data_IF_845812556396
#
_entry.id   IF_845812556396
#
_cell.length_a   1.000
_cell.length_b   1.000
_cell.length_c   1.000
_cell.angle_alpha   90.00
_cell.angle_beta   90.00
_cell.angle_gamma   90.00
#
_symmetry.space_group_name_H-M   'P 1'
#
loop_
_entity.id
_entity.type
_entity.pdbx_description
1 polymer ?
#
# COMPACT_ATOMS: atom_id res chain seq x y z
N UNK A 1 -13.71 0.55 12.17
CA UNK A 1 -13.43 -0.44 11.08
C UNK A 1 -14.09 -1.74 11.56
N UNK A 2 -14.85 -3.03 11.48
CA UNK A 2 -13.96 -4.47 11.62
C UNK A 2 -13.23 -4.81 10.80
N UNK A 3 -11.81 -4.78 11.88
CA UNK A 3 -10.78 -5.23 11.59
C UNK A 3 -10.77 -6.95 10.73
N UNK A 4 -10.43 -7.25 9.76
CA UNK A 4 -9.80 -8.64 8.85
C UNK A 4 -8.41 -8.79 9.72
N UNK A 5 -8.55 -9.64 10.32
CA UNK A 5 -6.72 -9.73 11.20
C UNK A 5 -6.12 -10.56 9.98
N UNK A 6 -6.73 -11.76 9.05
CA UNK A 6 -5.82 -11.85 7.92
C UNK A 6 -5.37 -11.12 6.84
N UNK A 7 -6.05 -10.37 6.45
CA UNK A 7 -5.66 -9.47 5.39
C UNK A 7 -4.81 -8.32 6.15
N UNK A 8 -4.90 -8.04 7.14
CA UNK A 8 -4.34 -7.30 7.75
C UNK A 8 -2.59 -7.71 8.30
N UNK A 9 -2.81 -8.90 8.27
CA UNK A 9 -1.24 -9.75 8.18
C UNK A 9 -0.85 -9.72 6.92
N UNK A 10 -1.80 -10.03 6.13
CA UNK A 10 -1.01 -10.24 4.79
C UNK A 10 -0.79 -9.40 4.09
N UNK A 11 -1.48 -8.40 4.63
CA UNK A 11 -1.14 -6.93 3.80
C UNK A 11 0.26 -6.12 4.92
N UNK A 12 0.49 -6.42 5.54
CA UNK A 12 1.56 -6.04 6.77
C UNK A 12 3.07 -6.54 6.28
N UNK A 13 2.84 -8.00 6.06
CA UNK A 13 3.93 -8.62 5.45
C UNK A 13 4.15 -8.20 3.77
N UNK A 14 3.24 -7.95 3.18
CA UNK A 14 3.63 -7.52 2.02
C UNK A 14 4.37 -5.85 1.68
N UNK A 15 3.66 -5.16 3.03
CA UNK A 15 4.10 -3.76 2.80
C UNK A 15 5.40 -3.83 3.25
N UNK A 16 6.02 -4.95 4.75
CA UNK A 16 7.78 -4.43 5.07
C UNK A 16 8.10 -5.22 3.85
N UNK A 17 7.69 -6.20 3.02
CA UNK A 17 8.79 -6.61 1.65
C UNK A 17 9.24 -5.25 0.56
N UNK A 18 8.17 -4.84 0.56
CA UNK A 18 8.33 -3.20 -0.23
C UNK A 18 8.71 -2.14 0.52
N UNK A 19 8.55 -2.09 1.16
CA UNK A 19 8.72 -0.50 1.94
C UNK A 19 9.84 -1.01 3.02
N UNK A 20 10.41 -2.07 3.41
CA UNK A 20 11.15 -2.51 4.64
C UNK A 20 10.41 -2.24 6.00
N UNK A 21 10.75 -3.16 6.79
CA UNK A 21 10.43 -3.03 8.52
C UNK A 21 10.45 -1.79 8.51
N UNK A 22 9.46 -0.74 9.62
CA UNK A 22 9.19 0.03 10.22
C UNK A 22 8.71 0.97 9.03
N UNK A 23 8.40 0.75 8.00
CA UNK A 23 7.81 1.72 6.71
C UNK A 23 6.69 2.26 7.26
N UNK A 24 5.57 1.15 8.14
CA UNK A 24 4.64 1.46 8.51
C UNK A 24 3.78 2.28 9.53
N UNK A 25 5.11 2.49 10.73
CA UNK A 25 5.14 2.78 11.54
C UNK A 25 5.72 4.15 11.48
N UNK A 26 5.95 4.45 10.94
CA UNK A 26 6.33 6.13 9.87
C UNK A 26 5.29 6.72 9.51
N UNK A 27 4.78 5.95 8.67
CA UNK A 27 3.47 6.38 7.88
C UNK A 27 2.53 6.40 9.29
N UNK A 28 2.15 5.74 10.13
CA UNK A 28 1.17 5.87 11.36
C UNK A 28 1.45 7.11 12.42
N UNK A 29 2.76 7.27 11.95
CA UNK A 29 3.21 8.53 12.65
C UNK A 29 2.93 9.92 11.89
N UNK A 30 3.02 9.55 10.80
CA UNK A 30 2.72 11.14 9.71
C UNK A 30 1.25 11.30 9.93
N UNK A 31 0.89 10.33 10.05
CA UNK A 31 -0.94 10.32 9.94
C UNK A 31 -1.72 10.66 11.40
N UNK A 32 -1.29 10.59 12.31
CA UNK A 32 -1.57 10.45 13.33
C UNK A 32 -2.52 12.01 14.27
N UNK A 33 -2.15 13.15 13.26
CA UNK A 33 -2.87 13.89 13.99
C UNK A 33 -3.91 14.42 12.83
N UNK A 34 -4.01 13.77 11.51
CA UNK A 34 -4.89 13.47 10.18
C UNK A 34 -5.66 12.75 9.96
N UNK A 35 -5.49 11.27 10.56
CA UNK A 35 -6.26 10.38 10.27
C UNK A 35 -5.23 8.91 10.97
N UNK A 36 -5.30 8.86 12.07
CA UNK A 36 -4.56 7.76 12.73
C UNK A 36 -5.34 6.57 12.44
N UNK A 37 -6.37 6.32 11.61
CA UNK A 37 -6.69 5.03 11.09
C UNK A 37 -6.01 4.89 9.57
N UNK A 38 -5.43 5.81 9.54
CA UNK A 38 -5.14 5.81 7.86
C UNK A 38 -4.37 4.91 7.41
N UNK A 39 -3.17 4.57 8.53
CA UNK A 39 -2.07 3.44 7.75
C UNK A 39 -2.95 2.27 7.84
N UNK A 40 -3.75 1.81 9.04
CA UNK A 40 -4.52 0.48 9.07
C UNK A 40 -4.94 0.14 7.97
N UNK A 41 -5.98 0.96 7.53
CA UNK A 41 -7.19 0.57 6.51
C UNK A 41 -6.29 0.79 5.31
N UNK A 42 -4.77 1.00 5.14
CA UNK A 42 -4.63 0.97 3.91
C UNK A 42 -3.66 -0.05 3.72
N UNK A 43 -3.17 -0.36 5.06
CA UNK A 43 -2.07 -2.10 5.12
C UNK A 43 -3.33 -2.99 4.73
N UNK A 44 -4.81 -2.98 5.84
CA UNK A 44 -5.56 -4.29 5.53
C UNK A 44 -6.27 -4.06 3.86
N UNK A 45 -7.11 -3.11 3.43
CA UNK A 45 -7.34 -3.31 2.51
C UNK A 45 -7.08 -2.96 1.39
N UNK A 46 -5.72 -1.71 1.01
CA UNK A 46 -4.92 -1.87 -0.18
C UNK A 46 -3.81 -3.06 -0.55
N UNK A 47 -3.08 -3.51 0.57
CA UNK A 47 -2.60 -4.24 0.60
C UNK A 47 -2.92 -5.41 0.55
N UNK A 48 -2.94 -5.83 1.87
CA UNK A 48 -3.98 -7.04 2.39
C UNK A 48 -4.73 -7.55 1.12
N UNK A 49 -6.25 -6.57 1.15
CA UNK A 49 -7.03 -7.39 0.42
C UNK A 49 -6.94 -6.94 -1.51
N UNK A 50 -6.00 -6.08 -1.57
CA UNK A 50 -6.20 -6.05 -2.77
C UNK A 50 -5.01 -6.23 -4.01
N UNK A 51 -3.79 -5.51 -3.30
CA UNK A 51 -2.61 -6.01 -3.98
C UNK A 51 -1.65 -7.51 -3.57
N UNK A 52 -1.97 -7.88 -2.62
CA UNK A 52 -1.59 -9.23 -2.29
C UNK A 52 -2.11 -10.42 -2.91
N UNK A 53 -3.44 -9.75 -3.72
CA UNK A 53 -4.23 -11.31 -4.80
C UNK A 53 -3.54 -11.81 -5.80
N UNK A 54 -3.72 -12.84 -6.08
CA UNK A 54 -3.30 -14.19 -6.92
C UNK A 54 -3.78 -13.52 -8.32
N UNK A 55 -3.03 -13.56 -9.31
CA UNK A 55 -3.85 -13.66 -10.71
C UNK A 55 -2.88 -12.31 -11.60
N UNK A 56 -2.24 -11.63 -10.97
CA UNK A 56 -1.02 -10.68 -11.83
C UNK A 56 0.30 -10.56 -11.04
N UNK A 57 1.57 -11.23 -11.95
CA UNK A 57 2.47 -10.80 -11.56
C UNK A 57 2.81 -9.54 -11.17
N UNK A 58 3.95 -8.99 -10.10
CA UNK A 58 4.24 -8.05 -9.19
C UNK A 58 4.33 -7.03 -10.15
N UNK A 59 5.30 -7.55 -11.61
CA UNK A 59 5.65 -6.32 -12.47
C UNK A 59 4.53 -5.75 -13.54
N UNK A 60 3.49 -6.97 -13.68
CA UNK A 60 2.11 -6.24 -14.63
C UNK A 60 1.38 -5.36 -13.65
N UNK A 61 1.50 -5.59 -11.97
CA UNK A 61 0.18 -5.21 -11.46
C UNK A 61 1.17 -3.75 -11.03
N UNK A 62 2.53 -3.39 -10.93
CA UNK A 62 2.73 -1.99 -11.29
C UNK A 62 2.89 -1.06 -12.15
N UNK A 63 2.89 -1.88 -13.29
CA UNK A 63 2.32 -1.44 -14.59
C UNK A 63 1.19 -0.73 -14.58
N UNK A 64 0.18 -1.17 -14.18
CA UNK A 64 -1.35 -1.13 -14.11
C UNK A 64 -1.29 -0.03 -12.83
N UNK A 65 -0.89 0.29 -11.77
CA UNK A 65 -0.90 1.34 -11.17
C UNK A 65 -0.06 2.54 -11.63
N UNK A 66 1.39 2.66 -12.11
CA UNK A 66 1.65 3.60 -12.86
C UNK A 66 1.10 4.35 -13.61
N UNK A 67 0.23 3.48 -14.73
CA UNK A 67 -0.98 3.90 -15.80
C UNK A 67 -2.12 4.89 -14.96
N UNK A 68 -2.40 4.11 -13.90
CA UNK A 68 -3.11 5.04 -13.33
C UNK A 68 -2.81 6.41 -12.70
N UNK A 69 -1.47 6.10 -12.39
CA UNK A 69 -1.32 7.32 -11.75
C UNK A 69 -0.19 8.52 -12.75
N UNK A 70 -0.12 8.01 -13.54
CA UNK A 70 -0.24 9.10 -15.04
C UNK A 70 -1.31 10.04 -15.34
N UNK A 71 -2.35 8.56 -15.53
CA UNK A 71 -4.10 9.38 -15.79
C UNK A 71 -4.68 10.13 -14.31
N UNK A 72 -4.28 9.99 -13.36
CA UNK A 72 -4.67 10.68 -12.15
C UNK A 72 -3.88 12.12 -12.09
N UNK A 73 -3.09 12.56 -13.07
CA UNK A 73 -2.50 13.99 -12.92
C UNK A 73 -1.38 14.56 -11.47
N UNK A 74 -1.96 14.20 -10.54
CA UNK A 74 -1.22 14.71 -9.47
C UNK A 74 -0.99 13.79 -8.36
N UNK A 75 -0.53 12.85 -8.75
CA UNK A 75 0.02 11.21 -7.52
C UNK A 75 1.81 10.66 -7.97
N UNK A 76 2.17 12.12 -7.93
CA UNK A 76 3.55 12.16 -8.22
C UNK A 76 4.77 11.17 -7.10
N UNK A 77 4.37 11.19 -5.63
CA UNK A 77 4.98 10.96 -4.43
C UNK A 77 4.71 9.23 -4.74
N UNK A 78 3.64 8.75 -5.14
CA UNK A 78 2.96 7.02 -6.03
C UNK A 78 3.30 6.86 -6.88
N UNK A 79 3.62 7.47 -8.08
CA UNK A 79 4.51 7.20 -8.96
C UNK A 79 6.12 6.69 -9.08
N UNK A 80 6.46 7.68 -7.97
CA UNK A 80 7.88 7.52 -7.37
C UNK A 80 8.36 6.27 -6.79
N UNK A 81 7.11 5.80 -5.69
CA UNK A 81 7.47 4.80 -5.31
C UNK A 81 6.85 3.54 -6.18
N UNK A 82 6.22 3.56 -7.24
CA UNK A 82 5.66 2.57 -8.01
C UNK A 82 6.74 2.32 -8.92
N UNK A 83 7.38 3.58 -9.65
CA UNK A 83 8.59 3.05 -9.99
C UNK A 83 10.07 2.64 -9.69
N UNK A 84 9.95 2.68 -8.59
CA UNK A 84 11.29 1.84 -7.90
C UNK A 84 11.05 0.48 -7.06
N UNK A 85 9.38 0.23 -7.38
CA UNK A 85 9.30 -1.16 -6.46
C UNK A 85 9.33 -2.69 -8.09
#
# INVERSE_FOLDING_TARGET
MITNTELREQGMRLFNELYGNGAGEELRKDMADLCPDFTDISIEWAMGGILARPGLDAKTREMVVIASCVTLGHTVPQLRAHAQA
#
